data_IF_894301582551
#
_entry.id   IF_894301582551
#
_cell.length_a   1.000
_cell.length_b   1.000
_cell.length_c   1.000
_cell.angle_alpha   90.00
_cell.angle_beta   90.00
_cell.angle_gamma   90.00
#
_symmetry.space_group_name_H-M   'P 1'
#
loop_
_entity.id
_entity.type
_entity.pdbx_description
1 polymer ?
#
# COMPACT_ATOMS: atom_id res chain seq x y z
N UNK A 1 26.82 -16.90 -1.05
CA UNK A 1 26.40 -16.99 -2.17
C UNK A 1 26.54 -15.74 -3.15
N UNK A 2 27.19 -15.61 -4.55
CA UNK A 2 27.31 -14.14 -4.99
C UNK A 2 26.16 -13.88 -5.68
N UNK A 3 25.80 -12.08 -4.91
CA UNK A 3 24.91 -11.59 -5.38
C UNK A 3 24.16 -11.86 -7.09
N UNK A 4 24.67 -12.37 -8.68
CA UNK A 4 24.63 -12.45 -9.62
C UNK A 4 23.86 -13.86 -9.24
N UNK A 5 24.02 -14.57 -8.73
CA UNK A 5 24.05 -15.74 -9.08
C UNK A 5 22.39 -16.38 -7.70
N UNK A 6 21.93 -15.45 -6.88
CA UNK A 6 20.93 -15.49 -6.38
C UNK A 6 20.04 -14.83 -7.06
N UNK A 7 20.54 -13.18 -7.69
CA UNK A 7 19.47 -13.32 -8.55
C UNK A 7 18.71 -13.97 -10.09
N UNK A 8 19.89 -14.15 -10.35
CA UNK A 8 19.76 -15.63 -11.37
C UNK A 8 18.39 -17.06 -11.00
N UNK A 9 18.98 -17.02 -9.65
CA UNK A 9 17.82 -18.38 -9.20
C UNK A 9 16.68 -17.62 -9.01
N UNK A 10 16.30 -16.67 -8.56
CA UNK A 10 15.09 -16.30 -8.13
C UNK A 10 14.48 -15.92 -9.43
N UNK A 11 14.94 -15.09 -10.85
CA UNK A 11 14.38 -14.93 -11.67
C UNK A 11 13.87 -16.00 -12.30
N UNK A 12 15.10 -17.04 -12.72
CA UNK A 12 14.30 -18.06 -13.06
C UNK A 12 13.39 -19.11 -12.79
N UNK A 13 13.24 -19.05 -11.46
CA UNK A 13 11.97 -19.48 -10.44
C UNK A 13 10.94 -18.49 -11.11
N UNK A 14 10.95 -17.49 -11.15
CA UNK A 14 9.74 -16.49 -11.34
C UNK A 14 9.35 -16.31 -12.60
N UNK A 15 10.69 -16.67 -13.23
CA UNK A 15 9.95 -17.02 -14.62
C UNK A 15 8.82 -18.46 -15.44
N UNK A 16 9.44 -19.46 -14.50
CA UNK A 16 9.09 -20.57 -14.27
C UNK A 16 7.56 -20.60 -13.93
N UNK A 17 6.99 -19.61 -13.37
CA UNK A 17 6.01 -19.97 -12.75
C UNK A 17 4.72 -18.63 -14.07
N UNK A 18 5.57 -18.20 -14.99
CA UNK A 18 5.07 -16.72 -15.98
C UNK A 18 3.61 -17.20 -16.46
N UNK A 19 2.44 -16.29 -15.94
CA UNK A 19 1.40 -16.77 -17.21
C UNK A 19 1.48 -15.32 -18.09
N UNK A 20 1.28 -15.43 -19.07
CA UNK A 20 1.50 -14.48 -20.17
C UNK A 20 0.31 -13.54 -20.39
N UNK A 21 -0.93 -14.63 -20.44
CA UNK A 21 -2.18 -13.97 -20.06
C UNK A 21 -2.76 -13.06 -19.03
N UNK A 22 -1.75 -13.26 -18.12
CA UNK A 22 -2.20 -12.71 -16.66
C UNK A 22 -1.47 -11.58 -16.81
N UNK A 23 -0.22 -11.76 -17.04
CA UNK A 23 1.05 -9.97 -17.39
C UNK A 23 0.51 -9.42 -18.55
N UNK A 24 0.00 -10.19 -19.56
CA UNK A 24 -0.97 -8.53 -20.77
C UNK A 24 -2.72 -8.12 -20.05
N UNK A 25 -3.21 -8.61 -19.09
CA UNK A 25 -4.00 -8.21 -18.50
C UNK A 25 -3.55 -7.38 -17.61
N UNK A 26 -2.49 -7.71 -16.54
CA UNK A 26 -1.96 -6.85 -15.32
C UNK A 26 -1.31 -5.54 -15.40
N UNK A 27 -0.70 -5.84 -16.35
CA UNK A 27 0.19 -4.69 -17.20
C UNK A 27 -0.83 -3.59 -17.56
N UNK A 28 -1.98 -3.34 -18.14
CA UNK A 28 -3.18 -2.68 -18.22
C UNK A 28 -3.74 -2.26 -17.10
N UNK A 29 -3.34 -2.56 -15.96
CA UNK A 29 -3.67 -2.07 -14.82
C UNK A 29 -2.78 -1.13 -13.97
N UNK A 30 -1.48 -1.15 -14.32
CA UNK A 30 -0.15 -0.92 -13.84
C UNK A 30 0.52 0.03 -15.43
N UNK A 31 -0.11 1.03 -15.30
CA UNK A 31 0.54 1.84 -16.69
C UNK A 31 1.94 2.71 -16.27
N UNK A 32 1.95 3.04 -14.86
CA UNK A 32 3.35 3.16 -14.49
C UNK A 32 4.25 2.39 -14.67
N UNK A 33 4.12 1.02 -14.68
CA UNK A 33 5.37 0.25 -14.97
C UNK A 33 5.56 -0.36 -16.19
N UNK A 34 7.00 -0.46 -16.96
CA UNK A 34 6.83 -0.65 -18.09
C UNK A 34 6.23 -2.15 -18.40
N UNK A 35 6.00 -2.80 -19.40
CA UNK A 35 5.43 -4.33 -19.35
C UNK A 35 6.61 -5.39 -19.44
N UNK A 36 7.62 -4.78 -19.61
CA UNK A 36 8.73 -5.17 -19.94
C UNK A 36 9.52 -5.73 -18.81
N UNK A 37 9.12 -5.01 -17.55
CA UNK A 37 9.59 -5.42 -15.77
C UNK A 37 8.23 -6.62 -15.52
N UNK A 38 7.44 -6.87 -16.20
CA UNK A 38 6.54 -7.45 -16.04
C UNK A 38 6.55 -9.08 -16.20
N UNK A 39 6.80 -10.12 -15.60
CA UNK A 39 6.71 -11.29 -15.89
C UNK A 39 5.63 -12.12 -15.90
N UNK A 40 4.68 -11.71 -14.86
CA UNK A 40 3.32 -12.04 -15.17
C UNK A 40 2.70 -13.50 -13.82
N UNK A 41 3.70 -13.31 -12.75
CA UNK A 41 3.55 -14.15 -11.79
C UNK A 41 2.27 -13.79 -11.11
N UNK A 42 1.36 -14.99 -10.92
CA UNK A 42 -0.19 -14.34 -10.00
C UNK A 42 0.23 -14.67 -8.58
N UNK A 43 -0.33 -13.35 -7.91
CA UNK A 43 0.38 -13.55 -6.25
C UNK A 43 -0.20 -14.61 -5.93
N UNK A 44 -1.36 -15.96 -5.73
CA UNK A 44 -0.99 -16.68 -5.07
C UNK A 44 0.00 -17.98 -5.38
N UNK A 45 0.72 -17.78 -6.10
CA UNK A 45 1.84 -18.54 -6.85
C UNK A 45 3.45 -18.11 -6.04
N UNK A 46 3.05 -16.57 -6.33
CA UNK A 46 4.39 -15.74 -5.42
C UNK A 46 4.31 -15.74 -3.78
N UNK A 47 3.25 -16.57 -3.38
CA UNK A 47 2.96 -16.40 -1.85
C UNK A 47 3.43 -17.68 -1.53
N UNK A 48 3.04 -18.76 -2.30
CA UNK A 48 3.40 -20.08 -2.20
C UNK A 48 4.94 -20.15 -2.12
N UNK A 49 5.59 -19.35 -3.21
CA UNK A 49 7.11 -19.43 -3.72
C UNK A 49 7.63 -18.64 -1.97
N UNK A 50 7.26 -17.30 -2.15
CA UNK A 50 7.96 -16.41 -0.74
C UNK A 50 7.74 -16.79 0.22
N UNK A 51 6.92 -18.01 0.81
CA UNK A 51 6.72 -18.37 1.62
C UNK A 51 7.98 -19.87 1.97
N UNK A 52 8.24 -20.93 1.04
CA UNK A 52 9.21 -21.97 0.72
C UNK A 52 10.74 -21.06 0.85
N UNK A 53 10.83 -20.11 0.00
CA UNK A 53 12.09 -19.12 -0.15
C UNK A 53 12.67 -18.31 1.14
N UNK A 54 11.61 -17.83 1.62
CA UNK A 54 11.74 -17.30 2.98
C UNK A 54 12.44 -17.89 4.44
N UNK A 55 12.16 -19.47 4.32
CA UNK A 55 13.00 -20.58 4.73
C UNK A 55 14.39 -20.78 4.41
N UNK A 56 14.85 -20.00 3.52
CA UNK A 56 16.19 -20.31 3.45
C UNK A 56 17.11 -19.02 3.47
N UNK A 57 18.98 -19.55 4.03
CA UNK A 57 19.50 -18.53 3.98
C UNK A 57 19.90 -17.77 2.93
N UNK A 58 19.58 -18.14 1.63
CA UNK A 58 19.48 -17.37 0.60
C UNK A 58 18.47 -16.01 0.45
N UNK A 59 17.59 -15.96 1.00
CA UNK A 59 16.44 -15.44 1.35
C UNK A 59 17.39 -14.11 1.79
N UNK A 60 17.55 -14.26 2.88
CA UNK A 60 18.44 -13.12 3.77
C UNK A 60 19.19 -12.19 3.00
N UNK A 61 19.97 -12.78 2.27
CA UNK A 61 20.98 -12.65 1.07
C UNK A 61 20.21 -12.10 -0.06
N UNK A 62 19.10 -12.12 -0.12
CA UNK A 62 18.30 -11.55 -1.66
C UNK A 62 17.84 -10.23 -0.97
N UNK A 63 17.40 -10.41 0.79
CA UNK A 63 16.76 -8.87 0.83
C UNK A 63 17.66 -7.47 1.05
N UNK A 64 19.26 -8.23 0.99
CA UNK A 64 20.45 -7.29 0.85
C UNK A 64 20.51 -6.05 -0.23
N UNK A 65 19.55 -7.53 -1.61
CA UNK A 65 19.67 -7.00 -3.13
C UNK A 65 18.81 -6.03 -3.96
N UNK A 66 19.11 -4.73 -3.60
CA UNK A 66 18.04 -3.40 -4.20
C UNK A 66 18.96 -2.68 -4.94
N UNK A 67 18.74 -2.15 -6.11
CA UNK A 67 16.93 -1.97 -7.12
C UNK A 67 16.92 -3.75 -7.32
N UNK A 68 15.76 -3.66 -7.57
CA UNK A 68 15.16 -5.30 -8.30
C UNK A 68 14.65 -5.06 -9.93
N UNK A 69 15.24 -5.58 -10.96
CA UNK A 69 14.73 -5.67 -12.74
C UNK A 69 13.09 -5.84 -12.66
N UNK A 70 12.86 -6.72 -11.91
CA UNK A 70 11.16 -7.09 -12.00
C UNK A 70 10.34 -6.36 -11.25
N UNK A 71 8.95 -6.51 -11.51
CA UNK A 71 7.90 -6.32 -10.38
C UNK A 71 7.65 -7.43 -9.71
N UNK A 72 7.74 -8.28 -10.19
CA UNK A 72 7.71 -9.51 -9.26
C UNK A 72 8.63 -10.07 -8.32
N UNK A 73 9.84 -9.39 -8.87
CA UNK A 73 11.37 -9.25 -7.33
C UNK A 73 11.00 -8.57 -6.15
N UNK A 74 10.21 -7.06 -6.66
CA UNK A 74 9.78 -6.25 -6.26
C UNK A 74 8.78 -6.71 -5.08
N UNK A 75 8.10 -7.51 -5.49
CA UNK A 75 6.67 -8.26 -4.93
C UNK A 75 7.60 -9.69 -3.65
N UNK A 76 8.00 -10.20 -4.32
CA UNK A 76 9.00 -11.14 -3.84
C UNK A 76 9.87 -10.15 -2.62
N UNK A 77 10.47 -9.10 -2.46
CA UNK A 77 11.09 -8.52 -1.42
C UNK A 77 9.92 -8.22 -0.11
N UNK A 78 9.13 -7.84 -0.67
CA UNK A 78 8.05 -7.27 0.00
C UNK A 78 7.22 -8.79 0.86
N UNK A 79 6.82 -9.77 0.15
CA UNK A 79 6.41 -10.89 0.39
C UNK A 79 7.16 -11.19 2.04
N UNK A 80 8.85 -11.52 1.11
CA UNK A 80 10.00 -11.77 2.43
C UNK A 80 9.92 -11.27 3.73
N UNK A 81 9.81 -9.77 3.53
CA UNK A 81 9.45 -8.62 4.61
C UNK A 81 8.34 -9.24 5.57
N UNK A 82 7.17 -9.59 5.35
CA UNK A 82 5.84 -9.97 5.59
C UNK A 82 6.00 -11.42 6.70
N UNK A 83 6.99 -11.63 6.35
CA UNK A 83 7.58 -13.37 7.18
C UNK A 83 8.44 -12.87 8.21
N UNK A 84 8.93 -11.28 8.04
CA UNK A 84 9.93 -11.04 9.73
C UNK A 84 9.08 -10.94 10.89
N UNK A 85 9.68 -11.61 11.66
CA UNK A 85 8.89 -11.52 13.49
C UNK A 85 9.36 -10.49 13.90
N UNK A 86 10.68 -10.06 14.32
CA UNK A 86 11.47 -8.86 14.73
C UNK A 86 10.92 -7.45 14.24
N UNK A 87 10.39 -6.71 15.62
CA UNK A 87 9.44 -5.62 14.80
C UNK A 87 10.97 -4.67 14.49
N UNK A 88 11.83 -4.56 14.86
CA UNK A 88 13.05 -3.68 14.31
C UNK A 88 13.98 -4.35 12.99
N UNK A 89 14.03 -5.29 13.24
CA UNK A 89 14.79 -5.75 11.41
C UNK A 89 13.42 -5.34 10.77
N UNK A 90 11.89 -5.90 11.11
CA UNK A 90 11.18 -5.87 10.08
C UNK A 90 10.80 -4.33 9.70
N UNK A 91 11.00 -3.30 10.43
CA UNK A 91 11.30 -2.10 10.11
C UNK A 91 12.32 -1.45 9.21
N UNK A 92 13.59 -1.68 9.76
CA UNK A 92 14.87 -1.64 9.16
C UNK A 92 14.66 -2.07 7.64
N UNK A 93 14.20 -3.47 7.37
CA UNK A 93 14.26 -4.00 5.96
C UNK A 93 13.32 -3.00 5.26
N UNK A 94 12.21 -2.86 6.03
CA UNK A 94 10.97 -1.90 5.54
C UNK A 94 11.46 -0.75 4.95
N UNK A 95 11.95 0.45 5.39
CA UNK A 95 12.69 1.58 5.36
C UNK A 95 13.52 1.51 4.43
N UNK A 96 14.75 0.18 4.32
CA UNK A 96 15.25 0.09 2.88
C UNK A 96 14.74 -0.44 1.63
N UNK A 97 13.75 -0.64 2.12
CA UNK A 97 12.83 -1.31 0.76
C UNK A 97 11.53 -0.12 0.21
N UNK A 98 11.07 0.65 1.07
CA UNK A 98 10.02 1.25 0.53
C UNK A 98 10.70 2.65 -0.76
N UNK A 99 11.83 2.90 -0.88
CA UNK A 99 12.04 4.15 -2.22
C UNK A 99 12.46 3.32 -3.01
N UNK A 100 12.15 2.08 -2.96
CA UNK A 100 12.01 1.27 -4.28
C UNK A 100 11.19 0.97 -4.89
N UNK A 101 9.77 1.25 -4.08
CA UNK A 101 8.15 0.43 -4.55
C UNK A 101 8.01 2.10 -5.90
N UNK A 102 7.69 1.11 -6.63
CA UNK A 102 7.32 2.57 -8.05
C UNK A 102 6.33 1.77 -8.98
N UNK A 103 5.19 1.61 -7.64
CA UNK A 103 3.85 1.24 -8.49
C UNK A 103 2.92 0.86 -6.82
N UNK A 104 1.39 0.93 -7.43
CA UNK A 104 0.39 1.05 -6.47
C UNK A 104 0.12 -0.46 -5.92
N UNK A 105 0.73 -1.35 -7.04
CA UNK A 105 0.25 -2.88 -6.51
C UNK A 105 1.62 -3.62 -5.14
N UNK A 106 2.44 -3.10 -5.79
CA UNK A 106 3.83 -3.52 -4.95
C UNK A 106 2.95 -2.89 -3.22
N UNK A 107 3.05 -1.79 -3.30
CA UNK A 107 2.90 -0.56 -2.11
C UNK A 107 1.66 -1.51 -1.38
N UNK A 108 0.64 -1.86 -1.66
CA UNK A 108 -1.14 -2.15 -1.43
C UNK A 108 -1.07 -3.82 -0.97
N UNK A 109 0.03 -4.43 -1.63
CA UNK A 109 0.41 -5.51 -1.24
C UNK A 109 1.37 -6.04 0.07
N UNK A 110 2.27 -4.90 0.33
CA UNK A 110 2.34 -5.26 1.34
C UNK A 110 2.21 -5.09 3.05
N UNK A 111 1.75 -5.96 3.82
CA UNK A 111 1.04 -5.84 4.89
C UNK A 111 1.63 -6.57 5.97
N UNK A 112 2.96 -6.02 7.02
CA UNK A 112 3.73 -6.11 7.96
C UNK A 112 2.62 -6.37 9.30
N UNK A 113 2.40 -7.46 9.60
CA UNK A 113 1.48 -8.09 10.56
C UNK A 113 2.43 -7.53 12.01
N UNK A 114 3.63 -7.85 12.15
CA UNK A 114 4.14 -7.43 13.34
C UNK A 114 4.49 -6.11 14.25
N UNK A 115 3.91 -5.19 13.01
CA UNK A 115 3.44 -3.52 13.13
C UNK A 115 2.19 -3.60 14.13
N UNK A 116 1.17 -4.33 14.39
CA UNK A 116 0.03 -4.68 15.27
C UNK A 116 0.06 -4.46 16.83
N UNK A 117 1.21 -5.28 17.07
CA UNK A 117 2.02 -4.85 18.61
C UNK A 117 2.78 -4.12 19.25
N UNK A 118 3.24 -2.76 18.30
CA UNK A 118 3.71 -1.83 18.42
C UNK A 118 3.25 -0.63 17.53
N UNK A 119 1.88 -0.55 17.76
CA UNK A 119 1.41 0.61 17.53
C UNK A 119 1.59 1.78 18.07
N UNK A 120 1.91 1.62 18.90
CA UNK A 120 2.55 3.18 20.07
C UNK A 120 3.60 3.85 19.57
N UNK A 121 4.71 2.86 19.32
CA UNK A 121 5.71 3.50 18.78
C UNK A 121 5.87 3.61 17.08
N UNK A 122 5.22 2.82 16.08
CA UNK A 122 5.09 2.62 15.16
C UNK A 122 4.42 4.07 14.49
N UNK A 123 3.19 4.79 14.92
CA UNK A 123 3.05 5.88 14.34
C UNK A 123 3.85 7.03 14.51
N UNK A 124 4.66 7.18 14.73
CA UNK A 124 5.79 8.21 14.51
C UNK A 124 6.56 8.00 13.04
N UNK A 125 6.82 6.62 12.80
CA UNK A 125 7.04 6.15 11.28
C UNK A 125 6.47 6.42 10.21
N UNK A 126 5.23 6.13 11.28
CA UNK A 126 4.02 6.03 9.74
C UNK A 126 3.67 7.91 9.49
N UNK A 127 3.69 8.74 10.21
CA UNK A 127 4.20 10.26 10.34
C UNK A 127 5.33 10.96 8.95
N UNK A 128 6.12 10.37 9.49
CA UNK A 128 7.56 10.44 8.83
C UNK A 128 7.43 9.47 7.26
N UNK A 129 6.75 8.76 7.38
CA UNK A 129 6.55 8.28 5.69
C UNK A 129 5.61 8.96 4.61
N UNK A 130 4.74 9.86 5.88
CA UNK A 130 3.38 10.57 5.16
C UNK A 130 4.53 11.65 4.83
N UNK A 131 5.47 12.70 5.35
CA UNK A 131 6.04 13.76 4.94
C UNK A 131 7.03 13.48 3.77
N UNK A 132 7.30 12.22 3.51
CA UNK A 132 8.35 11.79 2.11
C UNK A 132 8.47 12.35 1.06
N UNK A 133 9.05 12.78 0.55
CA UNK A 133 9.34 13.44 -1.30
C UNK A 133 8.62 11.83 -2.20
N UNK A 134 8.80 10.82 -1.84
CA UNK A 134 8.24 9.69 -2.66
C UNK A 134 6.90 9.29 -2.26
N UNK A 135 6.37 9.27 -3.64
CA UNK A 135 4.80 9.08 -3.70
C UNK A 135 4.50 7.74 -3.11
N UNK A 136 5.34 6.72 -3.16
CA UNK A 136 4.72 5.42 -2.34
C UNK A 136 5.08 5.33 -1.56
N UNK A 137 5.74 6.08 -0.69
CA UNK A 137 6.44 5.92 0.33
C UNK A 137 5.51 6.89 1.02
N UNK A 138 4.42 7.63 0.70
CA UNK A 138 3.35 8.67 1.46
C UNK A 138 2.16 7.73 1.52
N UNK A 139 1.99 7.40 0.16
CA UNK A 139 0.91 5.95 0.07
C UNK A 139 1.20 5.21 0.96
N UNK A 140 2.20 4.32 1.35
CA UNK A 140 2.43 3.61 2.11
C UNK A 140 2.04 4.24 3.34
N UNK A 141 2.36 4.91 4.13
CA UNK A 141 2.26 5.63 5.29
C UNK A 141 1.14 5.67 5.69
N UNK A 142 0.06 6.43 4.66
CA UNK A 142 -1.70 6.73 4.43
C UNK A 142 -2.12 4.87 4.77
N UNK A 143 -1.44 3.96 3.88
CA UNK A 143 -2.32 2.32 3.96
C UNK A 143 -2.01 1.72 5.46
N UNK A 144 -1.04 2.79 5.70
CA UNK A 144 -0.76 1.97 7.28
C UNK A 144 -1.38 2.49 8.32
N UNK A 145 -2.37 4.07 8.64
CA UNK A 145 -3.05 4.24 9.08
C UNK A 145 -4.25 3.60 8.56
N UNK A 146 -4.65 3.50 7.41
CA UNK A 146 -5.91 2.58 7.06
C UNK A 146 -5.93 1.50 7.97
N UNK A 147 -5.25 0.66 7.84
CA UNK A 147 -5.45 -0.84 8.03
C UNK A 147 -5.01 -0.37 9.59
N UNK A 148 -4.65 -0.10 10.48
CA UNK A 148 -4.20 -0.41 11.62
C UNK A 148 -4.49 0.75 13.31
N UNK A 149 -5.39 1.77 12.19
CA UNK A 149 -5.49 3.14 13.60
C UNK A 149 -6.75 3.57 13.04
N UNK A 150 -7.68 2.74 12.08
CA UNK A 150 -9.47 3.20 12.08
C UNK A 150 -10.56 2.43 12.98
N UNK A 151 -9.84 1.72 14.01
CA UNK A 151 -10.78 1.17 15.30
C UNK A 151 -10.57 1.60 16.42
N UNK A 152 -9.93 0.80 17.17
CA UNK A 152 -9.76 1.17 19.06
C UNK A 152 -8.57 1.87 19.48
N UNK A 153 -8.05 1.95 18.26
CA UNK A 153 -6.68 2.59 18.51
C UNK A 153 -7.20 4.64 17.43
N UNK A 154 -7.88 4.65 16.88
CA UNK A 154 -8.00 5.72 16.64
C UNK A 154 -8.21 7.21 17.43
N UNK A 155 -7.34 7.74 16.24
CA UNK A 155 -7.44 9.48 17.20
C UNK A 155 -7.94 10.42 15.85
N UNK A 156 -8.25 11.46 16.47
CA UNK A 156 -8.65 12.77 15.15
C UNK A 156 -7.62 13.43 14.71
N UNK A 157 -6.14 13.42 15.51
CA UNK A 157 -5.09 13.60 14.56
C UNK A 157 -4.67 13.04 13.81
N UNK A 158 -4.90 11.60 13.34
CA UNK A 158 -5.08 10.69 11.95
C UNK A 158 -5.69 11.12 10.70
N UNK A 159 -7.09 11.27 10.69
CA UNK A 159 -7.58 12.00 9.46
C UNK A 159 -7.36 13.63 9.24
N UNK A 160 -7.07 14.54 10.64
CA UNK A 160 -6.55 16.06 9.79
C UNK A 160 -4.66 16.08 9.32
N UNK A 161 -3.87 14.72 9.15
CA UNK A 161 -2.89 14.52 9.25
C UNK A 161 -3.01 14.05 8.00
N UNK A 162 -3.81 13.44 7.60
CA UNK A 162 -4.23 12.67 5.74
C UNK A 162 -4.84 14.03 5.18
N UNK A 163 -5.44 14.56 5.74
CA UNK A 163 -6.24 16.06 4.78
C UNK A 163 -5.37 17.03 4.80
N UNK A 164 -3.75 17.14 5.74
CA UNK A 164 -3.42 18.39 5.35
C UNK A 164 -2.12 18.05 3.96
N UNK A 165 -2.16 16.47 3.41
CA UNK A 165 -1.20 15.84 2.67
C UNK A 165 -2.17 16.59 1.51
N UNK A 166 -0.84 17.63 0.85
CA UNK A 166 -0.85 18.13 -0.46
C UNK A 166 0.00 17.74 -2.05
N UNK A 167 -0.46 17.06 -2.59
CA UNK A 167 0.05 16.04 -3.77
C UNK A 167 -0.23 16.64 -5.14
N UNK A 168 0.42 16.52 -6.04
CA UNK A 168 0.18 16.04 -7.33
C UNK A 168 0.06 15.16 -8.17
N UNK A 169 0.19 14.09 -7.13
CA UNK A 169 0.66 12.25 -7.74
C UNK A 169 -0.78 11.74 -7.78
N UNK A 170 -1.55 11.87 -8.45
CA UNK A 170 -2.52 10.74 -8.49
C UNK A 170 -2.88 9.57 -7.56
N UNK A 171 -1.73 8.74 -7.51
CA UNK A 171 -1.66 7.45 -6.40
C UNK A 171 -1.36 7.70 -5.06
N UNK A 172 -1.37 8.95 -4.22
CA UNK A 172 -1.19 9.87 -3.49
C UNK A 172 -2.92 10.20 -3.00
N UNK A 173 -3.20 11.06 -4.07
CA UNK A 173 -4.74 11.09 -3.92
C UNK A 173 -5.19 10.38 -3.69
N UNK A 174 -5.45 9.31 -4.42
CA UNK A 174 -6.19 8.10 -4.79
C UNK A 174 -6.05 7.46 -3.41
N UNK A 175 -5.20 7.85 -2.80
CA UNK A 175 -4.87 6.65 -1.31
C UNK A 175 -5.26 7.40 -0.28
N UNK A 176 -5.21 9.16 -0.30
CA UNK A 176 -5.85 9.53 0.92
C UNK A 176 -7.15 9.31 1.09
N UNK A 177 -7.86 9.51 -0.41
CA UNK A 177 -9.47 9.25 -0.75
C UNK A 177 -9.84 8.06 -0.38
N UNK A 178 -9.36 7.04 -0.55
CA UNK A 178 -9.70 5.08 0.19
C UNK A 178 -10.14 5.55 1.29
N UNK A 179 -8.61 6.17 2.27
CA UNK A 179 -8.33 6.02 3.66
C UNK A 179 -9.44 6.83 3.86
N UNK A 180 -10.40 8.36 3.85
CA UNK A 180 -11.34 8.75 4.14
C UNK A 180 -12.73 7.92 4.11
N UNK A 181 -12.89 7.13 2.92
CA UNK A 181 -14.17 6.39 2.80
C UNK A 181 -13.71 5.37 3.20
N UNK A 182 -13.32 4.46 3.87
CA UNK A 182 -12.34 3.76 4.93
C UNK A 182 -12.54 3.60 6.05
N UNK A 183 -12.80 5.16 7.02
CA UNK A 183 -12.91 5.62 7.80
C UNK A 183 -13.94 6.69 8.42
N UNK A 184 -14.90 6.83 6.59
CA UNK A 184 -16.40 6.61 6.87
C UNK A 184 -17.12 5.50 7.44
N UNK A 185 -16.54 3.97 6.83
CA UNK A 185 -17.69 3.38 7.04
C UNK A 185 -16.87 2.94 8.70
N UNK A 186 -16.03 3.24 9.10
CA UNK A 186 -15.47 2.84 10.55
C UNK A 186 -15.95 3.58 11.59
N UNK A 187 -15.73 5.01 11.32
CA UNK A 187 -15.94 5.98 12.14
C UNK A 187 -16.88 7.34 11.78
N UNK A 188 -17.74 6.68 11.46
CA UNK A 188 -18.89 7.98 10.04
C UNK A 188 -18.98 9.15 11.08
N UNK A 189 -19.38 9.42 11.81
CA UNK A 189 -20.01 11.02 12.39
C UNK A 189 -18.64 11.28 13.04
N UNK A 190 -17.45 10.71 13.37
CA UNK A 190 -16.12 11.47 13.41
C UNK A 190 -15.53 12.09 12.32
N UNK A 191 -16.02 11.45 11.09
CA UNK A 191 -14.95 11.62 9.71
C UNK A 191 -16.31 12.67 8.82
N UNK A 192 -17.77 12.51 8.72
CA UNK A 192 -18.47 12.97 8.35
C UNK A 192 -18.15 15.04 8.40
N UNK A 193 -17.83 15.50 9.06
CA UNK A 193 -17.64 16.73 9.43
C UNK A 193 -16.07 17.61 8.55
N UNK A 194 -14.94 16.15 7.89
CA UNK A 194 -14.41 16.55 6.93
C UNK A 194 -14.77 16.58 5.25
N UNK A 195 -16.31 16.15 5.26
CA UNK A 195 -16.77 15.93 4.18
C UNK A 195 -17.67 17.58 4.05
N UNK A 196 -18.41 17.68 4.99
CA UNK A 196 -19.31 18.59 5.12
C UNK A 196 -18.49 20.16 5.56
N UNK A 197 -17.81 20.09 5.74
CA UNK A 197 -16.70 21.18 5.66
C UNK A 197 -15.58 21.03 4.75
N UNK A 198 -16.00 20.35 3.92
CA UNK A 198 -14.91 20.37 2.44
C UNK A 198 -13.66 20.39 3.24
N UNK A 199 -13.22 20.07 3.96
CA UNK A 199 -11.44 19.97 4.55
C UNK A 199 -10.44 19.41 3.88
N UNK A 200 -10.99 18.85 2.45
CA UNK A 200 -10.20 18.11 1.60
C UNK A 200 -10.02 19.18 -0.04
N UNK A 201 -9.31 18.72 -0.38
CA UNK A 201 -9.39 19.23 -2.05
C UNK A 201 -10.48 18.97 -2.42
N UNK A 202 -11.18 19.81 -3.80
CA UNK A 202 -12.38 18.58 -4.79
C UNK A 202 -12.39 17.43 -5.25
N UNK A 203 -10.99 17.08 -5.54
CA UNK A 203 -10.22 15.89 -6.12
C UNK A 203 -10.92 14.68 -5.39
N UNK A 204 -10.09 15.08 -4.08
CA UNK A 204 -9.98 13.91 -3.26
C UNK A 204 -11.48 13.60 -2.52
N UNK A 205 -12.08 15.05 -2.34
CA UNK A 205 -13.26 15.27 -1.57
C UNK A 205 -14.66 14.39 -2.40
N UNK A 206 -14.51 14.29 -3.45
CA UNK A 206 -15.65 13.99 -4.75
C UNK A 206 -15.34 12.43 -5.14
N UNK A 207 -13.76 11.96 -4.82
CA UNK A 207 -13.46 10.76 -4.81
C UNK A 207 -13.79 10.01 -3.42
N UNK A 208 -13.24 10.71 -2.45
CA UNK A 208 -13.98 9.83 -1.14
C UNK A 208 -15.27 9.68 -1.16
N UNK A 209 -15.89 10.69 -1.75
CA UNK A 209 -17.79 10.34 -1.72
C UNK A 209 -18.29 8.97 -2.81
N UNK A 210 -17.30 9.25 -3.76
CA UNK A 210 -17.55 7.89 -4.64
C UNK A 210 -17.01 7.08 -4.29
N UNK A 211 -16.24 6.59 -3.47
CA UNK A 211 -15.35 5.17 -2.82
C UNK A 211 -16.42 4.92 -2.02
N UNK A 212 -16.75 5.80 -0.81
CA UNK A 212 -17.89 5.54 0.26
C UNK A 212 -19.43 5.33 -0.26
N UNK A 213 -19.93 5.05 -1.42
CA UNK A 213 -21.28 5.10 -2.08
C UNK A 213 -20.76 3.56 -2.66
N UNK A 214 -19.46 3.04 -3.31
CA UNK A 214 -19.06 1.90 -3.78
C UNK A 214 -19.10 0.71 -2.45
N UNK A 215 -19.09 1.09 -1.05
CA UNK A 215 -18.80 0.44 -0.09
C UNK A 215 -20.05 -0.42 0.50
N UNK A 216 -20.41 -1.19 0.67
CA UNK A 216 -21.20 -2.03 1.47
C UNK A 216 -21.30 -1.90 2.99
N UNK A 217 -19.91 -1.23 3.88
CA UNK A 217 -20.76 -0.73 4.96
C UNK A 217 -21.37 0.50 4.89
N UNK A 218 -21.36 1.21 4.28
CA UNK A 218 -21.98 2.22 4.08
C UNK A 218 -23.57 2.14 3.89
N UNK A 219 -24.38 2.96 4.53
CA UNK A 219 -26.19 2.60 4.78
C UNK A 219 -26.57 3.31 3.43
N UNK A 220 -27.41 2.96 3.21
CA UNK A 220 -28.21 3.55 1.58
C UNK A 220 -28.65 5.34 2.03
N UNK A 221 -28.99 5.48 3.51
CA UNK A 221 -29.35 7.01 3.95
C UNK A 221 -28.11 7.74 3.94
N UNK A 222 -27.28 7.15 4.36
CA UNK A 222 -26.30 7.69 4.67
C UNK A 222 -25.31 8.31 2.99
N UNK A 223 -24.70 7.16 2.32
CA UNK A 223 -24.87 7.28 0.76
C UNK A 223 -25.80 7.92 0.02
N UNK A 224 -27.06 8.59 0.07
CA UNK A 224 -27.60 9.55 -0.17
C UNK A 224 -27.58 11.11 0.22
N UNK A 225 -26.95 11.15 1.33
CA UNK A 225 -26.33 12.37 2.38
C UNK A 225 -25.73 12.18 1.64
N UNK A 226 -24.23 11.62 1.47
CA UNK A 226 -23.16 11.94 0.99
C UNK A 226 -23.33 12.35 -0.51
N UNK A 227 -23.90 11.90 -1.57
CA UNK A 227 -24.21 12.41 -2.83
C UNK A 227 -24.62 13.68 -2.66
N UNK A 228 -25.31 14.31 -1.83
CA UNK A 228 -25.69 15.74 -1.77
C UNK A 228 -24.36 16.58 -1.07
N UNK A 229 -23.20 16.11 -0.56
CA UNK A 229 -22.29 16.63 -0.66
C UNK A 229 -21.65 16.95 -1.62
N UNK A 230 -21.13 16.02 -2.81
CA UNK A 230 -20.47 16.25 -4.04
C UNK A 230 -20.38 17.87 -4.19
N UNK A 231 -19.34 18.00 -4.48
CA UNK A 231 -19.05 19.64 -5.01
C UNK A 231 -19.05 19.61 -6.71
N UNK A 232 -19.96 20.69 -6.99
CA UNK A 232 -20.29 20.45 -8.39
C UNK A 232 -19.03 21.49 -9.31
N UNK A 233 -18.60 21.03 -10.01
CA UNK A 233 -17.78 21.89 -10.55
C UNK A 233 -18.41 23.11 -11.15
#
# INVERSE_FOLDING_TARGET
MNKTTIITNVQTRLFELQDLKYRDFHAKLMPTVNKEKIIGVRTPALRVFAKKYGKTDEAKEYLQILPHQYYEENNLHGLLIEQIKDYDTCLEELERFLPYIDNWATCDMLAVKVMKKHLDTFIDKVYRWMESDHAYTIRFGISMLMRYYLEDTFQMEYPDKVAQIRSEEYYVNMMRAWYFATALAKQYDKILPFIEKQKLDVWTHNKTIQKAIESYRITPEQKEYLRGLKIKK
#
